data_IF_618570240738
#
_entry.id   IF_618570240738
#
_cell.length_a   1.000
_cell.length_b   1.000
_cell.length_c   1.000
_cell.angle_alpha   90.00
_cell.angle_beta   90.00
_cell.angle_gamma   90.00
#
_symmetry.space_group_name_H-M   'P 1'
#
loop_
_entity.id
_entity.type
_entity.pdbx_description
1 polymer ?
#
# COMPACT_ATOMS: atom_id res chain seq x y z
N UNK A 1 -28.20 -28.75 65.56
CA UNK A 1 -27.89 -27.36 66.37
C UNK A 1 -27.77 -26.37 65.17
N UNK A 2 -28.49 -25.60 65.16
CA UNK A 2 -29.60 -24.44 65.31
C UNK A 2 -28.92 -23.11 64.82
N UNK A 3 -29.49 -22.37 63.83
CA UNK A 3 -30.11 -20.95 64.01
C UNK A 3 -29.12 -20.15 64.77
N UNK A 4 -29.13 -18.66 64.01
CA UNK A 4 -30.18 -17.62 63.68
C UNK A 4 -29.15 -16.53 63.46
N UNK A 5 -29.05 -15.89 62.47
CA UNK A 5 -29.71 -14.58 61.98
C UNK A 5 -30.10 -13.66 62.82
N UNK A 6 -29.70 -12.38 62.65
CA UNK A 6 -30.52 -10.86 62.61
C UNK A 6 -29.75 -9.84 63.50
N UNK A 7 -29.39 -8.42 62.96
CA UNK A 7 -29.46 -7.59 62.47
C UNK A 7 -28.52 -6.38 63.42
N UNK A 8 -28.38 -5.15 63.11
CA UNK A 8 -28.03 -4.03 63.68
C UNK A 8 -26.76 -3.09 63.90
N UNK A 9 -26.64 -1.75 63.32
CA UNK A 9 -27.41 -0.88 63.44
C UNK A 9 -26.61 0.35 62.45
N UNK A 10 -27.45 1.50 62.43
CA UNK A 10 -27.22 2.31 61.69
C UNK A 10 -26.07 3.67 62.27
N UNK A 11 -25.71 4.55 61.24
CA UNK A 11 -25.29 6.31 61.07
C UNK A 11 -24.92 6.72 60.11
N UNK A 12 -25.99 6.94 59.03
CA UNK A 12 -25.26 8.91 58.62
C UNK A 12 -24.62 8.93 57.44
N UNK A 13 -24.96 9.84 57.08
CA UNK A 13 -25.04 11.01 56.84
C UNK A 13 -25.80 11.55 55.33
N UNK A 14 -26.22 12.42 54.78
CA UNK A 14 -26.35 13.36 53.57
C UNK A 14 -27.57 13.31 52.83
N UNK A 15 -28.46 14.13 52.89
CA UNK A 15 -29.55 14.78 52.44
C UNK A 15 -29.24 15.51 51.40
N UNK A 16 -29.33 15.35 50.42
CA UNK A 16 -29.99 16.33 49.36
C UNK A 16 -31.13 16.39 48.35
N UNK A 17 -32.10 16.92 47.85
CA UNK A 17 -33.27 16.49 46.98
C UNK A 17 -32.78 17.75 45.73
N UNK A 18 -33.21 17.29 45.12
CA UNK A 18 -32.86 17.71 43.76
C UNK A 18 -33.92 17.30 42.81
N UNK A 19 -35.08 17.83 42.88
CA UNK A 19 -35.88 18.44 41.43
C UNK A 19 -35.80 17.87 40.22
N UNK A 20 -37.36 17.10 39.99
CA UNK A 20 -37.62 17.24 38.52
C UNK A 20 -37.41 18.00 37.55
N UNK A 21 -36.28 17.93 36.66
CA UNK A 21 -36.17 18.11 35.39
C UNK A 21 -36.80 17.75 34.49
N UNK A 22 -37.38 17.77 33.51
CA UNK A 22 -38.15 17.20 31.93
C UNK A 22 -36.72 17.20 31.08
N UNK A 23 -36.51 16.17 30.38
CA UNK A 23 -35.74 15.96 29.07
C UNK A 23 -36.16 16.57 28.05
N UNK A 24 -35.58 17.39 27.23
CA UNK A 24 -36.23 17.70 26.04
C UNK A 24 -36.39 16.92 24.95
N UNK A 25 -37.18 16.83 24.82
CA UNK A 25 -37.56 15.71 23.25
C UNK A 25 -36.93 16.40 21.78
N UNK A 26 -35.64 16.00 21.41
CA UNK A 26 -35.01 16.04 20.04
C UNK A 26 -36.13 16.27 18.57
N UNK A 27 -36.21 17.39 18.52
CA UNK A 27 -36.72 17.62 17.20
C UNK A 27 -36.33 16.97 16.37
N UNK A 28 -36.47 15.57 15.36
CA UNK A 28 -35.46 15.81 14.58
C UNK A 28 -36.13 16.60 13.11
N UNK A 29 -35.43 16.50 12.74
CA UNK A 29 -36.05 17.89 11.26
C UNK A 29 -36.76 16.72 10.17
N UNK A 30 -37.79 17.09 9.30
CA UNK A 30 -38.52 16.57 7.98
C UNK A 30 -37.70 15.68 7.12
N UNK A 31 -37.84 15.00 6.96
CA UNK A 31 -37.06 14.40 5.43
C UNK A 31 -37.80 15.09 4.49
N UNK A 32 -36.29 15.50 3.70
CA UNK A 32 -36.57 16.67 2.52
C UNK A 32 -37.25 15.59 1.33
N UNK A 33 -38.57 16.00 0.93
CA UNK A 33 -39.12 15.54 -0.36
C UNK A 33 -38.35 15.34 -1.31
N UNK A 34 -38.24 14.41 -1.93
CA UNK A 34 -37.56 13.55 -3.33
C UNK A 34 -38.79 13.48 -4.44
N UNK A 35 -38.89 14.87 -5.20
CA UNK A 35 -39.16 14.58 -6.16
C UNK A 35 -39.26 16.28 -6.91
N UNK A 36 -38.82 16.25 -8.12
CA UNK A 36 -39.67 17.40 -9.09
C UNK A 36 -38.85 16.69 -10.19
N UNK A 37 -39.78 16.25 -11.18
CA UNK A 37 -39.32 15.53 -12.66
C UNK A 37 -38.46 16.85 -13.49
N UNK A 38 -37.18 16.53 -14.02
CA UNK A 38 -36.51 17.06 -14.61
C UNK A 38 -37.35 17.11 -16.34
N UNK A 39 -37.42 18.28 -16.38
CA UNK A 39 -38.42 18.19 -18.41
C UNK A 39 -37.65 17.30 -19.52
N UNK A 40 -38.36 16.34 -20.42
CA UNK A 40 -36.64 15.10 -21.04
C UNK A 40 -36.57 16.75 -22.15
N UNK A 41 -35.41 17.24 -21.44
CA UNK A 41 -34.62 17.82 -23.56
C UNK A 41 -34.06 16.70 -24.33
N UNK A 42 -35.13 17.34 -25.35
CA UNK A 42 -35.06 16.62 -26.79
C UNK A 42 -34.25 17.37 -27.54
N UNK A 43 -32.35 16.38 -26.88
CA UNK A 43 -31.37 16.40 -28.24
C UNK A 43 -30.29 15.42 -27.51
N UNK A 44 -29.69 14.71 -28.87
CA UNK A 44 -28.60 13.50 -28.39
C UNK A 44 -27.48 13.96 -28.37
N UNK A 45 -26.73 13.75 -26.93
CA UNK A 45 -25.41 15.01 -26.80
C UNK A 45 -24.84 14.73 -27.99
N UNK A 46 -24.65 15.78 -28.72
CA UNK A 46 -23.43 15.49 -30.23
C UNK A 46 -22.19 15.12 -29.40
N UNK A 47 -21.76 13.89 -28.89
CA UNK A 47 -20.27 13.25 -28.61
C UNK A 47 -19.19 14.44 -28.95
N UNK A 48 -19.31 14.89 -28.09
CA UNK A 48 -17.53 15.62 -27.95
C UNK A 48 -16.67 14.84 -27.93
N UNK A 49 -15.90 14.76 -29.27
CA UNK A 49 -14.32 13.88 -29.25
C UNK A 49 -13.51 14.15 -27.78
N UNK A 50 -13.62 12.73 -27.07
CA UNK A 50 -13.05 13.20 -25.80
C UNK A 50 -11.53 13.93 -26.08
N UNK A 51 -10.94 15.04 -25.55
CA UNK A 51 -9.81 15.03 -25.88
C UNK A 51 -8.29 14.30 -25.46
N UNK A 52 -7.88 13.32 -26.39
CA UNK A 52 -7.00 12.91 -26.30
C UNK A 52 -5.95 13.50 -25.17
N UNK A 53 -5.54 12.48 -24.03
CA UNK A 53 -5.14 13.39 -22.86
C UNK A 53 -3.86 13.63 -23.37
N UNK A 54 -3.42 14.88 -23.59
CA UNK A 54 -1.91 15.60 -24.26
C UNK A 54 -1.14 14.66 -23.38
N UNK A 55 0.46 13.97 -23.80
CA UNK A 55 0.95 13.42 -22.99
C UNK A 55 1.45 14.90 -22.08
N UNK A 56 1.65 14.21 -20.82
CA UNK A 56 2.78 15.10 -19.74
C UNK A 56 4.33 15.55 -20.34
N UNK A 57 3.87 16.42 -20.34
CA UNK A 57 5.71 17.34 -20.86
C UNK A 57 6.47 16.68 -19.80
N UNK A 58 7.86 16.18 -20.20
CA UNK A 58 8.75 15.42 -19.58
C UNK A 58 9.18 16.71 -18.42
N UNK A 59 9.58 16.31 -17.34
CA UNK A 59 10.01 17.36 -16.57
C UNK A 59 11.62 18.09 -16.26
N UNK A 60 11.65 18.73 -16.22
CA UNK A 60 12.99 19.78 -16.21
C UNK A 60 14.11 18.72 -16.27
N UNK A 61 14.20 18.34 -14.98
CA UNK A 61 15.19 17.85 -14.79
C UNK A 61 15.39 16.27 -15.14
N UNK A 62 14.92 15.80 -15.87
CA UNK A 62 14.63 14.29 -16.52
C UNK A 62 15.69 14.53 -17.73
N UNK A 63 16.36 13.68 -17.75
CA UNK A 63 16.91 13.18 -18.91
C UNK A 63 16.64 13.03 -20.13
N UNK A 64 15.71 11.80 -19.50
CA UNK A 64 14.80 10.52 -20.56
C UNK A 64 14.01 9.80 -20.02
N UNK A 65 12.95 9.18 -20.50
CA UNK A 65 12.09 8.52 -20.23
C UNK A 65 11.80 7.04 -20.17
N UNK A 66 12.65 6.14 -18.70
CA UNK A 66 12.81 4.96 -19.01
C UNK A 66 12.01 4.16 -19.40
N UNK A 67 11.00 4.17 -18.99
CA UNK A 67 9.61 3.61 -19.14
C UNK A 67 8.33 4.62 -18.58
N UNK A 68 7.44 4.30 -19.63
CA UNK A 68 6.06 5.37 -20.14
C UNK A 68 5.25 5.02 -19.41
N UNK A 69 4.31 5.88 -19.07
CA UNK A 69 3.42 5.37 -18.08
C UNK A 69 2.34 4.27 -18.63
N UNK A 70 2.60 4.04 -19.89
CA UNK A 70 1.56 3.26 -20.80
C UNK A 70 2.36 2.11 -20.77
N UNK A 71 3.66 1.80 -20.49
CA UNK A 71 4.32 0.58 -20.35
C UNK A 71 4.36 0.11 -19.08
N UNK A 72 4.75 1.02 -17.75
CA UNK A 72 4.29 0.39 -16.61
C UNK A 72 2.97 -0.05 -16.28
N UNK A 73 1.83 0.89 -16.76
CA UNK A 73 0.64 0.50 -16.47
C UNK A 73 0.35 -1.60 -17.62
N UNK A 74 0.55 -1.42 -18.59
CA UNK A 74 0.71 -2.58 -19.03
C UNK A 74 1.33 -3.68 -18.81
N UNK A 75 2.95 -3.85 -18.28
CA UNK A 75 3.62 -4.22 -17.41
C UNK A 75 2.83 -5.23 -16.19
N UNK A 76 2.48 -3.65 -15.35
CA UNK A 76 1.64 -4.07 -14.00
C UNK A 76 0.47 -5.14 -14.50
N UNK A 77 -0.58 -4.66 -15.50
CA UNK A 77 -1.83 -5.84 -15.83
C UNK A 77 -1.19 -7.27 -15.53
N UNK A 78 -0.29 -7.42 -16.86
CA UNK A 78 0.43 -8.68 -17.16
C UNK A 78 1.09 -9.16 -15.31
N UNK A 79 1.44 -8.75 -14.59
CA UNK A 79 2.16 -9.51 -13.39
C UNK A 79 0.50 -9.43 -12.57
N UNK A 80 -0.26 -9.01 -12.56
CA UNK A 80 -1.85 -8.65 -11.84
C UNK A 80 -1.96 -10.04 -12.48
N UNK A 81 -1.93 -10.44 -13.92
CA UNK A 81 -2.71 -11.75 -14.25
C UNK A 81 -2.27 -12.78 -13.89
N UNK A 82 -0.43 -13.07 -13.49
CA UNK A 82 0.38 -13.98 -13.14
C UNK A 82 0.29 -14.39 -11.70
N UNK A 83 0.09 -13.25 -11.09
CA UNK A 83 -0.36 -13.48 -9.76
C UNK A 83 -2.25 -13.88 -9.71
N UNK A 84 -2.85 -13.30 -10.25
CA UNK A 84 -4.04 -13.84 -9.85
C UNK A 84 -4.40 -15.56 -10.35
N UNK A 85 -3.46 -15.98 -11.27
CA UNK A 85 -3.10 -17.69 -11.50
C UNK A 85 -2.98 -18.44 -10.60
N UNK A 86 -1.74 -17.81 -9.94
CA UNK A 86 -0.91 -18.68 -9.33
C UNK A 86 -1.69 -18.78 -7.73
N UNK A 87 -2.45 -17.50 -7.42
CA UNK A 87 -2.97 -17.42 -6.08
C UNK A 87 -4.41 -17.94 -6.56
N UNK A 88 -5.05 -18.41 -7.52
CA UNK A 88 -6.47 -18.48 -7.60
C UNK A 88 -7.41 -19.37 -6.52
N UNK A 89 -6.72 -20.27 -5.41
CA UNK A 89 -6.80 -20.93 -5.25
C UNK A 89 -6.22 -21.17 -3.48
N UNK A 90 -6.08 -19.84 -3.38
CA UNK A 90 -5.10 -19.80 -1.65
C UNK A 90 -5.43 -18.03 -1.61
N UNK A 91 -5.77 -18.04 -0.17
CA UNK A 91 -5.65 -16.82 0.45
C UNK A 91 -3.94 -16.17 0.41
N UNK A 92 -4.03 -14.56 -0.22
CA UNK A 92 -2.67 -13.94 0.04
C UNK A 92 -3.29 -12.68 0.37
N UNK A 93 -1.67 -12.30 1.17
CA UNK A 93 -1.55 -10.98 1.68
C UNK A 93 -0.23 -10.53 0.56
N UNK A 94 -1.07 -9.10 0.81
CA UNK A 94 -0.16 -8.30 -0.41
C UNK A 94 0.67 -7.44 0.44
N UNK A 95 1.99 -7.52 0.43
CA UNK A 95 2.60 -6.38 1.35
C UNK A 95 3.87 -5.66 0.69
N UNK A 96 3.18 -4.36 0.53
CA UNK A 96 3.47 -3.62 0.15
C UNK A 96 4.99 -2.57 0.67
N UNK A 97 5.99 -2.56 0.39
CA UNK A 97 7.56 -1.83 1.31
C UNK A 97 7.40 0.03 0.84
N UNK A 98 7.10 0.29 2.24
CA UNK A 98 7.29 1.90 1.69
C UNK A 98 8.06 2.18 2.34
N UNK A 99 8.48 3.22 1.42
CA UNK A 99 7.78 4.15 0.84
C UNK A 99 7.61 3.93 -0.80
N UNK A 100 8.51 3.60 -1.67
CA UNK A 100 8.74 3.35 -2.85
C UNK A 100 7.64 2.77 -3.47
N UNK A 101 7.16 1.28 -3.03
CA UNK A 101 6.05 0.30 -3.91
C UNK A 101 5.12 0.71 -3.33
N UNK A 102 4.50 2.53 -3.48
CA UNK A 102 3.03 2.22 -3.08
C UNK A 102 2.29 2.31 -4.29
N UNK A 103 3.10 3.45 -5.29
CA UNK A 103 1.78 2.87 -6.61
C UNK A 103 2.18 2.34 -6.90
N UNK A 104 3.35 0.92 -7.29
CA UNK A 104 3.34 0.26 -7.95
C UNK A 104 1.90 -1.01 -7.14
N UNK A 105 1.82 -0.74 -6.12
CA UNK A 105 1.43 -1.77 -4.85
C UNK A 105 0.10 -1.65 -5.60
N UNK A 106 -0.29 -0.44 -5.47
CA UNK A 106 -2.24 -0.05 -5.45
C UNK A 106 -2.19 -0.27 -7.48
N UNK A 107 -1.01 -0.44 -8.32
CA UNK A 107 -1.63 -0.17 -9.29
C UNK A 107 -1.96 -1.80 -9.60
N UNK A 108 -0.64 -2.76 -9.24
CA UNK A 108 -0.86 -4.07 -9.55
C UNK A 108 -2.33 -5.18 -8.30
N UNK A 109 -2.28 -4.53 -7.63
CA UNK A 109 -3.86 -5.17 -6.68
C UNK A 109 -4.60 -4.93 -7.36
N UNK A 110 -5.07 -3.66 -8.18
CA UNK A 110 -6.35 -3.92 -9.29
C UNK A 110 -6.19 -4.75 -9.99
N UNK A 111 -5.03 -4.62 -10.86
CA UNK A 111 -5.10 -6.36 -11.61
C UNK A 111 -5.06 -7.27 -11.38
N UNK A 112 -4.37 -8.11 -10.15
CA UNK A 112 -4.65 -9.26 -9.71
C UNK A 112 -6.21 -10.12 -9.95
N UNK A 113 -6.14 -10.89 -10.71
CA UNK A 113 -7.35 -11.55 -11.60
C UNK A 113 -6.56 -12.88 -12.57
N UNK A 114 -7.40 -14.00 -12.05
CA UNK A 114 -8.90 -14.06 -11.23
C UNK A 114 -8.51 -13.49 -9.99
N UNK A 115 -9.80 -13.70 -9.01
CA UNK A 115 -9.62 -13.16 -7.51
C UNK A 115 -9.00 -14.18 -6.88
N UNK A 116 -7.85 -14.01 -5.69
CA UNK A 116 -7.71 -15.01 -5.04
C UNK A 116 -9.41 -14.64 -3.90
N UNK A 117 -9.58 -16.16 -3.19
CA UNK A 117 -10.48 -16.37 -2.60
C UNK A 117 -10.24 -15.47 -1.91
N UNK A 118 -9.63 -15.08 -0.59
CA UNK A 118 -8.93 -13.86 0.39
C UNK A 118 -8.06 -12.99 -0.14
N UNK A 119 -7.63 -11.86 -0.29
CA UNK A 119 -6.68 -10.79 -0.38
C UNK A 119 -7.33 -9.55 0.08
N UNK A 120 -5.63 -9.45 1.30
CA UNK A 120 -5.69 -8.44 2.15
C UNK A 120 -4.43 -7.95 1.21
N UNK A 121 -4.29 -6.66 1.96
CA UNK A 121 -3.43 -5.15 1.55
C UNK A 121 -3.00 -4.52 3.11
N UNK A 122 -1.44 -5.11 2.70
CA UNK A 122 -1.24 -4.25 3.89
C UNK A 122 0.46 -3.30 3.50
N UNK A 123 1.05 -3.02 4.27
CA UNK A 123 1.79 -1.93 3.88
C UNK A 123 2.72 -2.28 5.33
N UNK A 124 4.27 -1.70 5.46
CA UNK A 124 5.64 -1.67 6.35
C UNK A 124 6.39 -0.50 5.44
N UNK A 125 7.03 -0.28 6.32
CA UNK A 125 8.19 0.53 6.30
C UNK A 125 9.53 -0.47 6.87
N UNK A 126 10.23 -0.50 5.78
CA UNK A 126 11.88 -1.29 6.20
C UNK A 126 12.71 -0.26 6.60
N UNK A 127 13.12 0.08 7.53
CA UNK A 127 14.07 0.75 7.92
C UNK A 127 16.00 0.17 7.70
N UNK A 128 16.91 0.14 6.88
CA UNK A 128 18.18 -0.46 7.17
C UNK A 128 18.78 0.43 8.43
N UNK A 129 19.22 -0.71 9.20
CA UNK A 129 20.35 0.12 9.84
C UNK A 129 21.50 0.46 9.78
N UNK A 130 22.04 1.99 10.11
CA UNK A 130 23.18 2.38 9.61
C UNK A 130 22.98 3.63 8.42
N UNK A 131 23.61 4.71 9.21
CA UNK A 131 23.37 6.00 8.18
C UNK A 131 24.12 6.56 7.25
N UNK A 132 24.14 5.31 6.54
CA UNK A 132 25.65 5.34 5.16
C UNK A 132 24.94 4.58 4.30
N UNK A 133 25.28 5.21 3.37
CA UNK A 133 25.26 3.94 1.73
C UNK A 133 25.64 2.74 1.58
N UNK A 134 25.38 2.30 2.95
CA UNK A 134 25.40 0.55 3.26
C UNK A 134 24.77 -0.23 3.94
N UNK A 135 23.80 -0.99 3.62
CA UNK A 135 22.90 -1.12 4.49
C UNK A 135 23.56 -2.77 5.75
N UNK A 136 23.71 -2.03 6.49
CA UNK A 136 24.03 -3.27 7.80
C UNK A 136 23.18 -4.50 7.52
N UNK A 137 22.39 -4.99 6.99
CA UNK A 137 22.16 -6.43 6.67
C UNK A 137 20.42 -6.62 7.81
N UNK A 138 20.58 -5.42 8.77
CA UNK A 138 19.51 -5.66 10.04
C UNK A 138 17.79 -4.49 9.62
N UNK A 139 17.21 -4.91 8.98
CA UNK A 139 15.72 -4.18 8.65
C UNK A 139 15.38 -4.18 9.98
N UNK A 140 14.60 -3.13 10.58
CA UNK A 140 14.08 -2.47 11.22
C UNK A 140 12.47 -2.47 11.13
N UNK A 141 11.41 -3.46 10.89
CA UNK A 141 9.82 -3.16 10.64
C UNK A 141 9.55 -2.18 11.80
N UNK A 142 8.56 -1.20 11.08
CA UNK A 142 7.92 -0.01 11.77
C UNK A 142 6.82 -0.89 12.11
N UNK A 143 6.57 -0.04 13.48
CA UNK A 143 5.53 -0.43 14.55
C UNK A 143 4.30 -0.77 14.43
N UNK A 144 3.46 -0.30 13.20
CA UNK A 144 2.39 0.26 12.83
C UNK A 144 2.52 -1.57 12.02
N UNK A 145 3.69 -2.02 11.91
CA UNK A 145 2.89 -3.56 11.18
C UNK A 145 2.86 -4.84 12.34
N UNK A 146 2.13 -5.53 12.37
CA UNK A 146 1.94 -6.59 13.21
C UNK A 146 2.81 -7.87 12.45
N UNK A 147 3.84 -8.03 12.68
CA UNK A 147 4.27 -9.44 11.86
C UNK A 147 3.96 -10.66 12.19
N UNK A 148 2.91 -10.70 13.55
CA UNK A 148 2.10 -11.84 13.56
C UNK A 148 1.01 -12.44 12.32
N UNK A 149 0.58 -11.21 11.72
CA UNK A 149 -0.54 -11.30 10.80
C UNK A 149 0.12 -12.05 9.69
N UNK A 150 1.29 -12.21 9.31
CA UNK A 150 1.98 -13.06 8.53
C UNK A 150 1.45 -15.00 8.38
N UNK A 151 1.34 -15.07 10.02
CA UNK A 151 1.45 -16.59 10.06
C UNK A 151 0.19 -17.21 9.21
N UNK A 152 0.78 -18.81 8.60
CA UNK A 152 0.02 -19.75 7.97
C UNK A 152 -0.51 -18.77 6.34
N UNK A 153 -0.08 -17.63 6.03
CA UNK A 153 -0.72 -17.00 4.92
C UNK A 153 -0.03 -16.88 3.66
N UNK A 154 -0.19 -16.89 2.72
CA UNK A 154 0.93 -16.79 1.76
C UNK A 154 1.09 -15.37 1.39
N UNK A 155 2.48 -14.36 1.41
CA UNK A 155 2.75 -13.41 1.62
C UNK A 155 3.59 -13.20 0.08
N UNK A 156 2.99 -12.11 -0.35
CA UNK A 156 3.46 -11.22 -1.70
C UNK A 156 3.95 -10.11 -1.21
N UNK A 157 5.35 -9.97 -1.32
CA UNK A 157 6.31 -9.00 -0.81
C UNK A 157 6.42 -7.87 -2.58
N UNK A 158 5.98 -6.98 -2.12
CA UNK A 158 5.84 -5.85 -3.53
C UNK A 158 6.49 -4.74 -3.32
N UNK A 159 7.86 -5.07 -4.18
CA UNK A 159 8.77 -3.87 -3.94
C UNK A 159 9.04 -2.87 -5.09
N UNK A 160 9.36 -1.92 -4.73
CA UNK A 160 9.37 -0.87 -6.51
C UNK A 160 11.19 -0.91 -7.46
N UNK A 161 11.92 -1.30 -6.32
CA UNK A 161 12.97 -1.26 -6.80
C UNK A 161 14.34 -3.06 -6.01
N UNK A 162 14.83 -3.40 -6.91
CA UNK A 162 15.75 -4.69 -6.28
C UNK A 162 17.25 -4.16 -6.68
N UNK A 163 17.88 -3.85 -6.06
CA UNK A 163 19.24 -2.88 -5.86
C UNK A 163 20.04 -4.01 -5.60
N UNK A 164 20.86 -3.95 -4.11
CA UNK A 164 21.92 -5.19 -3.69
C UNK A 164 21.05 -6.33 -3.29
N UNK A 165 19.87 -6.43 -3.02
CA UNK A 165 18.71 -7.83 -2.71
C UNK A 165 19.08 -8.20 -1.33
N UNK A 166 19.56 -7.11 -0.50
CA UNK A 166 20.14 -7.43 1.37
C UNK A 166 18.45 -7.25 1.82
N UNK A 167 17.93 -5.91 1.92
CA UNK A 167 17.11 -5.70 2.18
C UNK A 167 15.48 -6.91 1.94
N UNK A 168 15.11 -7.02 0.70
CA UNK A 168 14.41 -7.80 0.39
C UNK A 168 14.21 -9.01 1.19
N UNK A 169 16.36 -10.22 0.97
CA UNK A 169 16.58 -11.59 1.76
C UNK A 169 16.51 -11.55 3.25
N UNK A 170 16.60 -10.48 3.65
CA UNK A 170 16.33 -9.97 5.23
C UNK A 170 14.78 -10.03 5.90
N UNK A 171 14.48 -9.27 4.93
CA UNK A 171 12.45 -9.43 4.86
C UNK A 171 12.04 -11.39 4.77
N UNK A 172 12.36 -11.18 3.80
CA UNK A 172 12.04 -13.08 3.16
C UNK A 172 12.23 -14.12 4.70
N UNK A 173 13.36 -14.02 5.38
CA UNK A 173 13.51 -14.53 6.09
C UNK A 173 13.08 -14.24 7.27
N UNK A 174 12.46 -13.07 7.71
CA UNK A 174 12.15 -12.46 9.07
C UNK A 174 10.22 -13.02 8.35
N UNK A 175 9.92 -12.72 7.30
CA UNK A 175 8.20 -13.66 7.40
C UNK A 175 8.26 -15.19 7.35
N UNK A 176 9.39 -15.71 6.83
CA UNK A 176 9.45 -17.23 7.08
C UNK A 176 9.52 -17.31 8.61
N UNK A 177 10.55 -16.80 8.93
CA UNK A 177 10.82 -17.11 10.68
C UNK A 177 9.52 -16.56 11.04
N UNK A 178 8.46 -15.77 11.41
CA UNK A 178 7.24 -15.55 11.47
C UNK A 178 5.88 -16.68 11.01
N UNK A 179 6.01 -17.86 10.53
CA UNK A 179 5.60 -18.53 10.08
C UNK A 179 4.28 -18.67 9.14
N UNK A 180 5.22 -17.74 8.06
CA UNK A 180 4.18 -17.90 6.91
C UNK A 180 4.41 -18.68 5.86
N UNK A 181 3.15 -18.99 5.40
CA UNK A 181 2.74 -20.62 4.24
C UNK A 181 4.12 -20.46 3.57
N UNK A 182 4.05 -19.35 2.46
CA UNK A 182 5.01 -18.87 1.95
C UNK A 182 5.32 -17.32 1.32
N UNK A 183 6.78 -17.13 1.02
CA UNK A 183 6.85 -15.62 1.07
C UNK A 183 7.41 -15.77 -0.43
N UNK A 184 6.37 -14.54 -1.14
CA UNK A 184 7.31 -14.83 -2.58
C UNK A 184 7.49 -12.94 -2.94
N UNK A 185 8.25 -12.99 -3.92
CA UNK A 185 8.38 -11.10 -4.20
C UNK A 185 8.11 -10.60 -5.71
N UNK A 186 7.35 -9.66 -5.97
CA UNK A 186 7.22 -8.88 -7.22
C UNK A 186 8.07 -7.55 -6.82
N UNK A 187 8.64 -7.54 -7.80
CA UNK A 187 9.18 -6.40 -8.11
C UNK A 187 9.10 -5.89 -9.19
N UNK A 188 8.81 -4.15 -9.39
CA UNK A 188 8.72 -3.54 -10.67
C UNK A 188 9.99 -3.53 -10.98
N UNK A 189 11.32 -3.08 -10.67
CA UNK A 189 12.43 -3.07 -11.29
C UNK A 189 13.30 -3.93 -10.46
N UNK A 190 14.27 -4.80 -11.57
CA UNK A 190 15.83 -5.08 -10.85
C UNK A 190 17.22 -5.02 -11.48
N UNK A 191 17.65 -4.64 -11.10
CA UNK A 191 19.12 -4.02 -10.86
C UNK A 191 20.32 -5.13 -11.01
N UNK A 192 20.30 -6.09 -12.10
CA UNK A 192 20.71 -7.28 -11.25
C UNK A 192 22.40 -6.84 -11.39
N UNK A 193 22.72 -5.95 -12.52
CA UNK A 193 24.25 -5.43 -12.23
C UNK A 193 24.52 -4.79 -10.64
N UNK A 194 23.46 -4.87 -9.95
CA UNK A 194 24.25 -4.69 -8.35
C UNK A 194 23.88 -5.38 -7.12
N UNK A 195 23.24 -6.80 -7.66
CA UNK A 195 23.05 -7.82 -7.34
C UNK A 195 23.82 -8.64 -6.41
N UNK A 196 24.02 -8.10 -5.02
CA UNK A 196 24.81 -9.00 -4.07
C UNK A 196 24.92 -10.23 -2.96
N UNK A 197 23.45 -10.88 -3.44
CA UNK A 197 23.27 -11.84 -2.66
C UNK A 197 21.97 -12.68 -3.94
N UNK A 198 21.94 -14.44 -3.59
CA UNK A 198 21.46 -14.47 -4.45
C UNK A 198 19.87 -14.57 -4.09
N UNK A 199 19.07 -13.80 -4.71
CA UNK A 199 17.80 -13.68 -4.43
C UNK A 199 17.20 -13.07 -6.04
N UNK A 200 15.92 -13.83 -6.02
CA UNK A 200 15.54 -13.72 -7.56
C UNK A 200 13.97 -12.91 -6.69
N UNK A 201 13.56 -12.41 -7.86
CA UNK A 201 12.23 -12.18 -7.20
C UNK A 201 11.20 -13.03 -8.56
N UNK A 202 10.03 -13.99 -8.13
CA UNK A 202 9.12 -14.74 -8.61
C UNK A 202 8.78 -14.06 -10.08
N UNK A 203 8.11 -12.39 -9.30
CA UNK A 203 7.44 -11.50 -10.52
C UNK A 203 8.28 -10.12 -10.53
N UNK A 204 8.60 -9.94 -11.70
CA UNK A 204 9.87 -9.03 -11.97
C UNK A 204 9.06 -8.27 -13.11
N UNK A 205 9.14 -6.78 -12.82
CA UNK A 205 8.44 -5.93 -13.87
C UNK A 205 9.39 -5.92 -15.45
N UNK A 206 10.72 -5.15 -14.66
CA UNK A 206 11.59 -4.64 -15.71
C UNK A 206 12.92 -5.08 -15.41
N UNK A 207 13.49 -5.41 -16.04
CA UNK A 207 15.29 -5.23 -15.76
C UNK A 207 15.70 -3.70 -15.89
N UNK A 208 16.41 -3.09 -15.16
CA UNK A 208 16.72 -2.32 -14.57
C UNK A 208 18.19 -1.66 -15.17
N UNK A 209 18.06 -0.74 -16.17
CA UNK A 209 19.99 -0.27 -16.39
C UNK A 209 20.31 0.21 -15.17
N UNK A 210 21.48 0.37 -15.40
CA UNK A 210 22.59 0.85 -13.95
C UNK A 210 21.96 2.79 -13.78
N UNK A 211 21.15 3.02 -13.95
CA UNK A 211 20.62 4.58 -14.03
C UNK A 211 20.31 5.12 -12.80
N UNK A 212 20.63 6.46 -12.67
CA UNK A 212 19.95 7.18 -11.48
C UNK A 212 18.45 7.89 -11.86
N UNK A 213 17.52 6.51 -11.14
CA UNK A 213 16.25 6.91 -11.32
C UNK A 213 15.30 7.13 -11.06
N UNK A 214 13.99 8.21 -11.11
CA UNK A 214 13.22 8.83 -10.40
C UNK A 214 12.04 8.07 -10.75
N UNK A 215 10.77 8.44 -10.31
CA UNK A 215 9.11 8.62 -10.89
C UNK A 215 8.77 7.19 -10.49
N UNK A 216 6.97 7.09 -10.63
CA UNK A 216 6.27 6.23 -10.31
C UNK A 216 6.62 5.78 -8.70
N UNK A 217 6.59 6.17 -7.84
CA UNK A 217 7.01 6.05 -6.18
C UNK A 217 8.36 6.20 -6.09
N UNK A 218 9.46 5.96 -7.14
CA UNK A 218 10.94 5.65 -6.90
C UNK A 218 11.37 7.53 -6.49
N UNK A 219 12.03 8.04 -5.80
CA UNK A 219 12.45 9.05 -5.33
C UNK A 219 13.93 9.48 -5.37
N UNK A 220 14.22 10.99 -5.77
CA UNK A 220 15.70 11.33 -5.23
C UNK A 220 14.92 12.53 -4.18
N UNK A 221 15.75 12.77 -2.87
CA UNK A 221 15.33 13.17 -1.58
C UNK A 221 13.89 13.88 -2.01
N UNK A 222 13.55 12.78 -1.72
CA UNK A 222 11.46 13.08 -1.58
C UNK A 222 10.76 13.07 -3.06
N UNK A 223 11.30 14.05 -4.02
CA UNK A 223 11.11 14.50 -4.66
C UNK A 223 10.48 13.41 -6.30
N UNK A 224 9.61 13.60 -6.82
CA UNK A 224 9.44 13.38 -8.03
C UNK A 224 8.57 12.01 -8.20
N UNK A 225 8.54 11.03 -6.81
CA UNK A 225 7.62 10.11 -7.00
C UNK A 225 5.97 10.40 -7.48
N UNK A 226 5.31 11.24 -7.35
CA UNK A 226 4.03 11.49 -8.48
C UNK A 226 4.53 11.85 -10.24
N UNK A 227 5.66 11.27 -10.41
CA UNK A 227 5.43 11.66 -12.05
C UNK A 227 5.15 9.88 -12.09
N UNK A 228 4.49 9.98 -13.63
CA UNK A 228 3.58 8.79 -13.69
C UNK A 228 4.19 7.81 -14.57
N UNK A 229 6.31 8.04 -15.26
CA UNK A 229 6.48 7.45 -15.81
C UNK A 229 8.01 7.36 -14.84
N UNK A 230 8.73 6.33 -15.49
CA UNK A 230 10.08 5.96 -14.81
C UNK A 230 11.21 6.69 -15.63
N UNK A 231 12.05 7.57 -15.51
CA UNK A 231 13.00 8.41 -15.73
C UNK A 231 14.53 8.98 -14.88
N UNK A 232 15.14 8.98 -15.85
CA UNK A 232 16.74 9.05 -15.48
C UNK A 232 16.84 10.70 -14.87
N UNK A 233 17.59 10.84 -14.13
CA UNK A 233 17.84 12.56 -13.52
C UNK A 233 19.02 12.57 -14.15
N UNK A 234 19.18 13.89 -14.93
CA UNK A 234 20.28 14.83 -15.57
C UNK A 234 21.54 14.72 -14.37
N UNK A 235 22.53 14.26 -14.71
CA UNK A 235 23.86 14.39 -13.87
C UNK A 235 24.07 15.42 -13.19
N UNK A 236 24.10 16.99 -13.48
CA UNK A 236 23.67 18.27 -12.87
C UNK A 236 22.77 18.26 -11.66
N UNK A 237 21.55 17.60 -11.79
CA UNK A 237 21.01 17.59 -10.66
C UNK A 237 21.30 16.75 -9.70
N UNK A 238 21.92 15.86 -9.84
CA UNK A 238 22.66 14.70 -8.98
C UNK A 238 23.62 14.83 -7.89
N UNK A 239 23.17 15.73 -6.82
CA UNK A 239 24.03 15.62 -5.62
C UNK A 239 24.97 14.39 -5.31
N UNK A 240 26.59 14.86 -5.91
CA UNK A 240 27.31 14.03 -4.93
C UNK A 240 27.78 14.24 -3.74
#
# INVERSE_FOLDING_TARGET
MELSHVRGNLSRTGLLQARRGAQPRRLVPPARSLSQPVPPTSQPPHSRPHPHPRPLPLHPEISKVIFSAEQIDARVAELGRLIGTDYSDRELLVLGVLKGAFAFTSDLVRHIYPYPPHLEVDFFKASSYGSGTVSSGRVQLDSGFKLESVRGKHVLLVEDIIDTGNTLSALVAVMEGAGAASVRVCALLDKKARRRVPMEAEYTGFECPDEFIVGYGIDYAEKYRNLPYIGAVKDEFIKK
#
